data_IF_285633546277
#
_entry.id   IF_285633546277
#
_cell.length_a   1.000
_cell.length_b   1.000
_cell.length_c   1.000
_cell.angle_alpha   90.00
_cell.angle_beta   90.00
_cell.angle_gamma   90.00
#
_symmetry.space_group_name_H-M   'P 1'
#
loop_
_entity.id
_entity.type
_entity.pdbx_description
1 polymer ?
#
# COMPACT_ATOMS: atom_id res chain seq x y z
N UNK A 1 51.21 -8.86 -11.51
CA UNK A 1 50.74 -7.78 -12.17
C UNK A 1 48.90 -7.69 -11.67
N UNK A 2 48.23 -6.68 -10.60
CA UNK A 2 47.43 -7.55 -10.01
C UNK A 2 45.91 -7.49 -10.49
N UNK A 3 45.13 -8.11 -10.42
CA UNK A 3 43.38 -7.83 -10.55
C UNK A 3 43.30 -7.22 -9.79
N UNK A 4 42.79 -5.92 -9.96
CA UNK A 4 41.70 -4.68 -9.30
C UNK A 4 40.59 -5.24 -9.33
N UNK A 5 39.51 -5.28 -8.23
CA UNK A 5 37.82 -5.19 -8.30
C UNK A 5 37.75 -3.55 -8.02
N UNK A 6 36.72 -3.23 -8.83
CA UNK A 6 36.08 -2.28 -8.79
C UNK A 6 34.38 -2.53 -8.81
N UNK A 7 33.98 -2.51 -7.40
CA UNK A 7 32.42 -2.40 -7.62
C UNK A 7 32.09 -0.61 -8.08
N UNK A 8 30.57 -0.50 -8.43
CA UNK A 8 30.71 0.93 -8.68
C UNK A 8 29.15 1.04 -8.95
N UNK A 9 28.35 1.16 -8.32
CA UNK A 9 27.05 1.37 -7.60
C UNK A 9 27.17 3.24 -8.07
N UNK A 10 26.49 3.54 -8.90
CA UNK A 10 26.21 5.05 -9.03
C UNK A 10 25.24 5.13 -9.75
N UNK A 11 23.94 5.78 -9.18
CA UNK A 11 22.83 7.06 -9.71
C UNK A 11 21.98 7.15 -8.32
N UNK A 12 22.39 8.30 -7.70
CA UNK A 12 22.38 9.46 -7.73
C UNK A 12 20.75 9.79 -7.73
N UNK A 13 20.06 10.08 -6.41
CA UNK A 13 19.73 11.33 -5.91
C UNK A 13 20.42 12.10 -5.39
N UNK A 14 20.53 13.52 -5.49
CA UNK A 14 21.31 14.83 -4.92
C UNK A 14 20.00 15.36 -5.19
N UNK A 15 19.29 15.76 -3.82
CA UNK A 15 18.28 16.50 -4.02
C UNK A 15 17.95 16.50 -2.01
N UNK A 16 17.92 17.76 -1.59
CA UNK A 16 17.13 17.78 -0.21
C UNK A 16 16.98 16.63 1.02
N UNK A 17 18.15 16.47 1.48
CA UNK A 17 17.38 15.50 3.07
C UNK A 17 16.79 16.51 4.03
N UNK A 18 15.73 16.33 3.33
CA UNK A 18 14.61 17.18 4.42
C UNK A 18 14.23 15.28 4.98
N UNK A 19 14.56 15.56 6.28
CA UNK A 19 14.07 14.50 7.33
C UNK A 19 12.49 14.04 7.34
N UNK A 20 12.12 14.04 6.47
CA UNK A 20 11.23 13.08 6.17
C UNK A 20 11.34 11.52 6.38
N UNK A 21 10.50 10.88 7.75
CA UNK A 21 10.79 9.44 7.52
C UNK A 21 10.46 8.79 6.85
N UNK A 22 11.15 8.50 6.28
CA UNK A 22 11.25 7.29 4.65
C UNK A 22 10.57 6.13 5.09
N UNK A 23 9.36 6.30 4.72
CA UNK A 23 8.68 5.49 5.06
C UNK A 23 9.00 4.65 3.48
N UNK A 24 9.93 3.27 3.60
CA UNK A 24 9.61 2.49 2.39
C UNK A 24 8.50 2.56 1.56
N UNK A 25 8.52 3.09 0.56
CA UNK A 25 7.18 2.98 -0.22
C UNK A 25 7.33 1.70 -0.77
N UNK A 26 6.02 0.68 -0.55
CA UNK A 26 6.57 -0.98 -1.38
C UNK A 26 6.72 -0.55 -2.43
N UNK A 27 7.88 -1.74 -2.84
CA UNK A 27 7.86 -1.98 -4.30
C UNK A 27 6.58 -2.42 -5.12
N UNK A 28 6.02 -2.34 -5.97
CA UNK A 28 4.93 -3.02 -6.44
C UNK A 28 5.23 -4.47 -6.91
N UNK A 29 6.46 -5.27 -6.72
CA UNK A 29 6.63 -6.32 -6.34
C UNK A 29 6.85 -6.85 -5.38
N UNK A 30 6.46 -5.72 -3.87
CA UNK A 30 6.22 -6.83 -3.02
C UNK A 30 5.49 -7.63 -2.57
N UNK A 31 5.50 -8.71 -1.43
CA UNK A 31 4.33 -9.02 -1.10
C UNK A 31 3.47 -8.58 -0.33
N UNK A 32 2.18 -8.59 -0.08
CA UNK A 32 0.90 -8.47 0.80
C UNK A 32 1.07 -9.72 1.38
N UNK A 33 1.75 -9.41 3.20
CA UNK A 33 1.62 -10.36 4.00
C UNK A 33 0.30 -11.37 3.65
N UNK A 34 0.16 -12.30 4.25
CA UNK A 34 -1.43 -12.91 4.29
C UNK A 34 -1.81 -13.62 3.40
N UNK A 35 -1.09 -13.10 2.34
CA UNK A 35 -1.61 -13.31 0.50
C UNK A 35 -0.25 -13.60 -0.11
N UNK A 36 -1.12 -14.46 -1.85
CA UNK A 36 0.20 -15.00 -2.21
C UNK A 36 0.24 -13.48 -3.31
N UNK A 37 -0.50 -12.42 -3.53
CA UNK A 37 -0.36 -11.67 -4.32
C UNK A 37 0.71 -10.39 -4.07
N UNK A 38 1.43 -9.49 -5.06
CA UNK A 38 2.17 -8.39 -4.86
C UNK A 38 1.37 -7.23 -4.67
N UNK A 39 1.78 -6.26 -4.47
CA UNK A 39 1.29 -4.82 -4.00
C UNK A 39 0.44 -4.58 -5.44
N UNK A 40 0.78 -4.57 -6.61
CA UNK A 40 0.74 -4.24 -8.00
C UNK A 40 -0.21 -5.27 -8.81
N UNK A 41 -0.46 -6.11 -7.93
CA UNK A 41 -1.72 -7.51 -8.54
C UNK A 41 -2.72 -6.99 -7.23
N UNK A 42 -2.69 -6.60 -6.09
CA UNK A 42 -3.74 -6.24 -5.65
C UNK A 42 -3.81 -5.14 -5.75
N UNK A 43 -3.56 -3.58 -6.52
CA UNK A 43 -4.26 -2.84 -6.78
C UNK A 43 -4.88 -2.89 -8.29
N UNK A 44 -3.97 -3.69 -8.61
CA UNK A 44 -4.65 -3.71 -10.39
C UNK A 44 -5.88 -4.93 -10.16
N UNK A 45 -6.02 -5.61 -9.03
CA UNK A 45 -7.65 -6.18 -8.54
C UNK A 45 -8.57 -5.30 -8.27
N UNK A 46 -7.84 -4.02 -7.03
CA UNK A 46 -8.81 -3.24 -6.78
C UNK A 46 -9.48 -2.65 -7.65
N UNK A 47 -8.68 -1.97 -8.96
CA UNK A 47 -9.20 -0.74 -10.22
C UNK A 47 -9.84 -1.37 -10.74
N UNK A 48 -10.31 -3.13 -10.53
CA UNK A 48 -11.18 -3.78 -11.33
C UNK A 48 -12.81 -4.34 -10.54
N UNK A 49 -12.47 -4.55 -9.48
CA UNK A 49 -13.36 -4.87 -8.53
C UNK A 49 -13.82 -3.21 -7.40
N UNK A 50 -13.14 -2.74 -7.27
CA UNK A 50 -13.77 -1.39 -5.98
C UNK A 50 -13.16 -0.12 -7.04
N UNK A 51 -13.63 0.29 -8.28
CA UNK A 51 -12.88 1.41 -8.86
C UNK A 51 -12.88 2.35 -7.72
N UNK A 52 -14.36 2.52 -7.25
CA UNK A 52 -14.51 3.86 -6.30
C UNK A 52 -13.46 3.69 -5.52
N UNK A 53 -12.83 3.00 -4.49
CA UNK A 53 -11.82 2.65 -3.69
C UNK A 53 -10.72 3.64 -3.77
N UNK A 54 -10.21 3.14 -5.28
CA UNK A 54 -9.55 3.71 -6.41
C UNK A 54 -9.57 5.29 -5.86
N UNK A 55 -10.11 6.08 -6.69
CA UNK A 55 -10.75 7.43 -6.73
C UNK A 55 -10.78 8.26 -5.54
N UNK A 56 -11.31 7.19 -4.42
CA UNK A 56 -11.21 7.99 -2.88
C UNK A 56 -10.09 7.77 -2.49
N UNK A 57 -8.83 6.70 -2.45
CA UNK A 57 -7.79 6.99 -2.41
C UNK A 57 -6.62 8.04 -3.15
N UNK A 58 -7.19 8.26 -4.71
CA UNK A 58 -6.33 9.21 -5.05
C UNK A 58 -7.06 11.03 -4.87
N UNK A 59 -8.15 10.97 -4.06
CA UNK A 59 -8.77 12.39 -3.85
C UNK A 59 -8.38 12.30 -2.74
N UNK A 60 -8.17 11.46 -1.71
CA UNK A 60 -7.33 11.74 -0.44
C UNK A 60 -6.03 11.99 -0.18
N UNK A 61 -4.94 13.63 0.24
CA UNK A 61 -3.40 13.60 0.20
C UNK A 61 -3.42 12.34 0.93
N UNK A 62 -2.05 11.66 0.21
CA UNK A 62 -1.65 10.63 1.00
C UNK A 62 -2.23 9.19 0.84
N UNK A 63 -3.51 9.10 0.38
CA UNK A 63 -4.49 8.21 0.61
C UNK A 63 -3.73 6.50 -0.09
N UNK A 64 -3.02 6.98 -1.23
CA UNK A 64 -2.04 5.88 -1.89
C UNK A 64 -1.38 5.27 -0.78
N UNK A 65 -0.73 6.36 -0.40
CA UNK A 65 0.34 5.94 0.44
C UNK A 65 0.18 4.94 1.91
N UNK A 66 -1.13 5.48 2.24
CA UNK A 66 -1.54 4.81 3.37
C UNK A 66 -1.91 3.59 3.22
N UNK A 67 -2.91 3.39 1.65
CA UNK A 67 -3.35 2.38 1.33
C UNK A 67 -1.56 0.83 1.34
N UNK A 68 -0.61 1.59 0.57
CA UNK A 68 0.33 0.68 0.53
C UNK A 68 0.92 0.31 1.71
N UNK A 69 1.22 1.44 2.51
CA UNK A 69 1.64 0.88 4.16
C UNK A 69 0.51 0.14 4.97
N UNK A 70 -0.69 0.15 4.62
CA UNK A 70 -1.42 -1.00 5.47
C UNK A 70 -1.39 -2.15 4.75
N UNK A 71 -1.52 -2.10 3.45
CA UNK A 71 -1.36 -3.83 2.57
C UNK A 71 -0.04 -4.29 3.10
N UNK A 72 1.15 -3.80 3.07
CA UNK A 72 2.31 -4.04 3.32
C UNK A 72 2.39 -4.24 4.55
N UNK A 73 1.55 -3.69 5.74
CA UNK A 73 1.96 -3.89 7.25
C UNK A 73 1.88 -5.40 7.74
N UNK A 74 2.93 -5.82 8.81
CA UNK A 74 2.37 -7.21 8.92
C UNK A 74 1.06 -7.46 9.72
N UNK A 75 0.75 -8.45 10.25
CA UNK A 75 -0.86 -8.47 10.67
C UNK A 75 -0.64 -7.80 12.60
N UNK A 76 0.34 -7.83 12.89
CA UNK A 76 0.30 -7.58 14.08
C UNK A 76 0.13 -5.74 14.40
N UNK A 77 0.48 -5.07 13.45
CA UNK A 77 0.86 -3.53 13.27
C UNK A 77 -0.42 -3.36 12.31
N UNK A 78 -1.19 -3.69 11.64
CA UNK A 78 -2.25 -3.00 10.75
C UNK A 78 -3.11 -2.65 11.84
N UNK A 79 -3.40 -3.41 12.94
CA UNK A 79 -4.48 -2.41 13.51
C UNK A 79 -3.71 -0.71 14.21
N UNK A 80 -2.87 -0.94 14.30
CA UNK A 80 -2.07 0.60 14.84
C UNK A 80 -2.35 1.75 13.78
N UNK A 81 -2.72 1.06 12.40
CA UNK A 81 -2.37 2.02 10.95
C UNK A 81 -3.85 2.21 11.10
N UNK A 82 -4.62 0.91 10.89
CA UNK A 82 -6.18 1.37 11.30
C UNK A 82 -6.65 2.15 12.62
N UNK A 83 -6.68 2.40 13.25
CA UNK A 83 -6.47 3.36 14.39
C UNK A 83 -6.02 4.85 14.36
N UNK A 84 -4.73 4.87 13.49
CA UNK A 84 -4.32 6.23 13.20
C UNK A 84 -4.96 6.44 11.94
N UNK A 85 -5.42 5.94 10.96
CA UNK A 85 -6.42 6.19 9.88
C UNK A 85 -7.98 6.70 9.78
N UNK A 86 -8.22 6.00 11.02
CA UNK A 86 -9.41 6.80 11.78
C UNK A 86 -9.28 7.79 12.17
N UNK A 87 -8.35 8.50 12.80
CA UNK A 87 -8.24 9.87 13.13
C UNK A 87 -7.99 10.60 12.40
N UNK A 88 -7.28 10.40 11.28
CA UNK A 88 -6.81 11.58 10.40
C UNK A 88 -7.91 11.16 9.43
N UNK A 89 -8.71 9.97 8.99
CA UNK A 89 -9.73 10.43 8.00
C UNK A 89 -11.00 9.79 8.42
N UNK A 90 -11.77 11.03 9.90
CA UNK A 90 -12.82 10.02 10.25
C UNK A 90 -14.05 10.54 9.14
N UNK A 91 -14.31 10.66 8.21
CA UNK A 91 -15.34 10.65 6.55
C UNK A 91 -14.97 9.10 6.40
N UNK A 92 -13.72 8.79 6.15
CA UNK A 92 -13.17 7.08 5.46
C UNK A 92 -14.13 6.26 6.65
N UNK A 93 -13.19 6.52 7.74
CA UNK A 93 -14.15 5.58 8.71
C UNK A 93 -15.48 5.54 9.35
N UNK A 94 -16.06 6.80 9.24
CA UNK A 94 -17.80 6.67 9.13
C UNK A 94 -18.63 5.78 7.80
N UNK A 95 -17.48 6.59 6.87
CA UNK A 95 -18.02 5.33 5.23
C UNK A 95 -18.30 4.18 5.64
N UNK A 96 -16.99 3.23 5.93
CA UNK A 96 -16.42 2.51 6.46
C UNK A 96 -17.38 1.36 7.30
N UNK A 97 -17.69 1.85 8.10
CA UNK A 97 -18.31 1.34 9.26
C UNK A 97 -19.85 1.60 8.99
N UNK A 98 -20.48 2.50 8.11
CA UNK A 98 -21.63 2.61 7.12
C UNK A 98 -21.96 1.19 6.02
N UNK A 99 -20.99 1.37 5.55
CA UNK A 99 -21.05 0.18 4.29
C UNK A 99 -19.80 -1.19 4.39
N UNK A 100 -20.11 -1.46 5.93
CA UNK A 100 -19.05 -2.62 6.56
C UNK A 100 -18.69 -3.76 5.83
N UNK A 101 -19.97 -4.34 5.43
CA UNK A 101 -20.62 -5.70 4.73
C UNK A 101 -19.81 -5.65 3.64
N UNK A 102 -20.51 -4.48 2.11
CA UNK A 102 -19.93 -3.98 1.32
C UNK A 102 -18.40 -3.81 0.95
N UNK A 103 -17.88 -3.38 1.72
CA UNK A 103 -16.17 -3.10 1.73
C UNK A 103 -15.72 -4.56 2.02
N UNK A 104 -15.92 -5.10 2.82
CA UNK A 104 -15.69 -6.43 3.68
C UNK A 104 -15.44 -7.70 2.27
N UNK A 105 -16.64 -7.43 1.66
CA UNK A 105 -17.03 -8.36 0.50
C UNK A 105 -15.92 -8.13 -0.96
N UNK A 106 -15.49 -6.87 -0.66
CA UNK A 106 -15.31 -6.25 -1.67
C UNK A 106 -13.53 -6.58 -1.00
N UNK A 107 -13.23 -6.45 -0.48
CA UNK A 107 -11.88 -6.90 0.30
C UNK A 107 -11.37 -8.68 0.04
N UNK A 108 -12.48 -9.33 0.56
CA UNK A 108 -12.41 -10.70 0.46
C UNK A 108 -12.29 -10.85 -1.53
N UNK A 109 -12.98 -10.23 -2.09
CA UNK A 109 -13.02 -10.79 -3.50
C UNK A 109 -11.75 -10.41 -4.01
N UNK A 110 -11.13 -9.08 -3.60
CA UNK A 110 -9.37 -8.71 -4.44
C UNK A 110 -8.53 -9.63 -3.68
N UNK A 111 -8.73 -10.43 -2.71
CA UNK A 111 -7.96 -11.09 -2.14
C UNK A 111 -8.05 -12.55 -2.67
N UNK A 112 -9.18 -12.96 -2.67
CA UNK A 112 -9.29 -14.20 -3.28
C UNK A 112 -9.11 -14.20 -4.99
N UNK A 113 -8.80 -12.99 -5.45
CA UNK A 113 -8.51 -13.72 -6.95
C UNK A 113 -7.87 -12.17 -7.90
N UNK A 114 -6.78 -11.54 -6.85
CA UNK A 114 -5.47 -10.80 -7.25
C UNK A 114 -4.37 -11.40 -7.71
N UNK A 115 -4.61 -12.89 -8.11
CA UNK A 115 -3.30 -14.07 -8.76
C UNK A 115 -3.73 -14.00 -9.60
N UNK A 116 -4.95 -13.68 -10.42
CA UNK A 116 -5.37 -13.80 -11.68
C UNK A 116 -5.25 -12.01 -12.21
N UNK A 117 -4.72 -11.00 -11.86
CA UNK A 117 -4.26 -9.46 -12.22
C UNK A 117 -2.56 -9.39 -11.83
#
# INVERSE_FOLDING_TARGET
MNRIRIAAAVAAFAGALAFVPAVASAAPTDKVPGTKCTVAQVERATQVIAPEAIAVMDATPGGRAQATELLTAKPEDRQKIIDRLTKENPAAASYYRANRAEVDAKIAKVIATCDKY
#
